data_IF_445229929378
#
_entry.id   IF_445229929378
#
_cell.length_a   1.000
_cell.length_b   1.000
_cell.length_c   1.000
_cell.angle_alpha   90.00
_cell.angle_beta   90.00
_cell.angle_gamma   90.00
#
_symmetry.space_group_name_H-M   'P 1'
#
loop_
_entity.id
_entity.type
_entity.pdbx_description
1 polymer ?
#
# COMPACT_ATOMS: atom_id res chain seq x y z
N UNK A 1 22.49 9.26 -3.46
CA UNK A 1 20.57 8.27 -3.32
C UNK A 1 19.65 9.17 -4.04
N UNK A 2 19.09 7.79 -4.99
CA UNK A 2 18.41 8.01 -6.11
C UNK A 2 17.00 7.86 -5.61
N UNK A 3 15.68 8.34 -6.13
CA UNK A 3 14.83 8.04 -6.00
C UNK A 3 14.16 7.50 -6.72
N UNK A 4 13.35 6.57 -6.63
CA UNK A 4 12.24 5.80 -7.49
C UNK A 4 10.75 5.73 -6.97
N UNK A 5 10.65 6.03 -8.09
CA UNK A 5 8.58 6.28 -8.19
C UNK A 5 7.95 5.43 -8.58
N UNK A 6 7.14 4.90 -7.46
CA UNK A 6 5.90 3.58 -7.57
C UNK A 6 4.57 3.98 -7.47
N UNK A 7 3.67 3.15 -7.89
CA UNK A 7 2.33 3.37 -8.09
C UNK A 7 1.72 3.12 -6.44
N UNK A 8 1.07 3.90 -6.27
CA UNK A 8 0.80 4.15 -4.90
C UNK A 8 -0.77 4.23 -4.68
N UNK A 9 -1.43 3.39 -6.09
CA UNK A 9 -2.74 2.81 -6.21
C UNK A 9 -3.11 1.66 -5.31
N UNK A 10 -4.07 1.41 -4.44
CA UNK A 10 -4.45 0.71 -3.56
C UNK A 10 -3.27 0.19 -2.52
N UNK A 11 -2.43 1.24 -2.30
CA UNK A 11 -1.20 0.53 -1.48
C UNK A 11 -1.94 0.78 0.22
N UNK A 12 -2.62 1.81 0.16
CA UNK A 12 -3.36 1.39 2.13
C UNK A 12 -3.96 0.38 2.07
N UNK A 13 -5.21 -0.37 1.38
CA UNK A 13 -5.80 -1.08 0.77
C UNK A 13 -6.32 -2.60 0.46
N UNK A 14 -5.12 -3.32 -0.03
CA UNK A 14 -4.36 -3.97 -0.47
C UNK A 14 -4.24 -4.92 1.09
N UNK A 15 -4.28 -6.09 1.30
CA UNK A 15 -3.96 -7.09 2.22
C UNK A 15 -2.46 -7.52 1.80
N UNK A 16 -1.37 -7.36 2.77
CA UNK A 16 -0.14 -8.19 2.15
C UNK A 16 -0.39 -9.78 2.30
N UNK A 17 -1.37 -10.13 3.28
CA UNK A 17 -1.50 -11.61 3.33
C UNK A 17 -2.28 -12.56 2.49
N UNK A 18 -3.37 -12.06 2.31
CA UNK A 18 -4.43 -12.56 1.21
C UNK A 18 -4.78 -11.74 0.31
N UNK A 19 -4.19 -10.93 -0.52
CA UNK A 19 -4.43 -9.97 -1.79
C UNK A 19 -5.68 -9.25 -1.48
N UNK A 20 -6.86 -9.49 -1.16
CA UNK A 20 -8.01 -8.51 -0.74
C UNK A 20 -7.86 -7.38 -0.45
N UNK A 21 -8.24 -6.63 -1.02
CA UNK A 21 -8.42 -5.14 -1.58
C UNK A 21 -10.22 -4.51 -0.73
N UNK A 22 -9.32 -3.97 0.09
CA UNK A 22 -10.73 -3.23 0.68
C UNK A 22 -10.19 -1.59 2.10
N UNK A 23 -11.37 -0.66 1.76
CA UNK A 23 -10.75 0.36 2.25
C UNK A 23 -11.26 0.49 3.89
N UNK A 24 -10.11 0.45 4.47
CA UNK A 24 -10.17 1.13 5.78
C UNK A 24 -10.90 2.22 6.16
N UNK A 25 -11.70 2.12 7.28
CA UNK A 25 -12.97 3.49 7.69
C UNK A 25 -12.00 4.15 8.18
N UNK A 26 -11.23 3.47 9.55
CA UNK A 26 -10.19 4.50 9.87
C UNK A 26 -8.83 3.90 10.22
N UNK A 27 -8.16 4.72 10.98
CA UNK A 27 -6.63 4.29 11.14
C UNK A 27 -6.05 2.86 11.39
N UNK A 28 -6.86 2.32 11.87
CA UNK A 28 -6.64 1.11 11.29
C UNK A 28 -7.07 -0.05 10.65
N UNK A 29 -6.28 -0.90 9.81
CA UNK A 29 -6.72 -1.68 8.99
C UNK A 29 -6.85 -3.23 9.64
N UNK A 30 -8.02 -3.69 9.60
CA UNK A 30 -8.50 -4.76 9.93
C UNK A 30 -8.75 -5.69 8.52
N UNK A 31 -8.16 -6.58 7.76
CA UNK A 31 -8.81 -7.44 6.81
C UNK A 31 -9.48 -9.20 7.56
N UNK A 32 -10.31 -9.48 6.99
CA UNK A 32 -11.18 -10.75 6.93
C UNK A 32 -10.06 -11.75 7.41
N UNK A 33 -8.95 -11.87 6.74
CA UNK A 33 -8.22 -13.21 6.81
C UNK A 33 -7.59 -12.87 8.19
N UNK A 34 -7.55 -12.15 8.64
CA UNK A 34 -7.12 -12.40 10.64
C UNK A 34 -5.93 -11.00 10.26
N UNK A 35 -5.57 -10.37 9.31
CA UNK A 35 -4.51 -9.48 9.61
C UNK A 35 -4.89 -8.14 10.43
N UNK A 36 -4.04 -7.59 10.87
CA UNK A 36 -4.72 -6.23 11.80
C UNK A 36 -2.92 -5.33 11.76
N UNK A 37 -3.21 -4.14 11.52
CA UNK A 37 -2.06 -3.02 11.33
C UNK A 37 -2.54 -1.51 11.19
N UNK A 38 -1.76 -0.75 11.25
CA UNK A 38 -1.94 0.51 11.08
C UNK A 38 -2.41 0.88 9.08
N UNK A 39 -2.84 1.84 8.84
CA UNK A 39 -3.57 2.31 7.82
C UNK A 39 -2.25 2.42 6.75
N UNK A 40 -1.65 3.78 8.06
CA UNK A 40 0.08 4.18 7.11
C UNK A 40 1.10 2.95 6.78
N UNK A 41 1.04 2.24 7.70
CA UNK A 41 2.20 1.13 7.87
C UNK A 41 1.78 0.45 6.58
N UNK A 42 0.46 0.01 6.60
CA UNK A 42 0.08 -1.13 5.17
C UNK A 42 0.27 -0.18 4.30
N UNK A 43 0.39 0.73 4.25
CA UNK A 43 1.06 1.49 3.05
C UNK A 43 2.32 1.46 2.60
N UNK A 44 2.92 1.86 3.08
CA UNK A 44 4.40 1.81 3.60
C UNK A 44 4.66 0.36 2.92
N UNK A 45 4.07 -0.37 3.41
CA UNK A 45 4.98 -1.57 3.47
C UNK A 45 4.19 -2.10 2.15
N UNK A 46 3.32 -1.75 1.70
CA UNK A 46 2.72 -2.44 0.02
C UNK A 46 3.49 -1.67 -0.82
N UNK A 47 4.15 -0.53 -0.71
CA UNK A 47 5.00 0.60 -1.32
C UNK A 47 5.95 -0.15 -1.39
N UNK A 48 6.92 -0.64 -0.26
CA UNK A 48 8.35 -1.43 0.25
C UNK A 48 8.26 -2.57 -0.71
N UNK A 49 7.23 -3.46 -0.46
CA UNK A 49 6.88 -4.55 -1.82
C UNK A 49 6.06 -4.45 -3.09
N UNK A 50 5.91 -3.52 -3.63
CA UNK A 50 5.74 -2.88 -4.84
C UNK A 50 6.79 -2.82 -5.81
N UNK A 51 6.11 -3.89 -7.20
CA UNK A 51 7.55 -4.35 -8.42
C UNK A 51 7.17 -3.18 -9.11
N UNK A 52 6.01 -3.00 -9.27
CA UNK A 52 5.36 -1.34 -10.20
C UNK A 52 5.77 -0.65 -10.07
N UNK A 53 6.91 0.13 -10.63
CA UNK A 53 7.88 1.06 -11.24
C UNK A 53 7.33 2.29 -12.09
N UNK A 54 6.77 3.32 -11.97
CA UNK A 54 5.84 4.34 -12.63
C UNK A 54 6.56 5.56 -13.55
N UNK A 55 8.13 4.76 -12.86
CA UNK A 55 9.35 5.83 -13.72
C UNK A 55 8.61 7.01 -13.47
N UNK A 56 9.69 8.24 -13.56
CA UNK A 56 9.59 9.87 -13.64
C UNK A 56 8.53 10.04 -14.00
N UNK A 57 7.39 10.11 -13.77
CA UNK A 57 6.16 11.27 -13.91
C UNK A 57 5.78 12.10 -12.63
N UNK A 58 6.70 13.18 -12.53
CA UNK A 58 6.24 14.15 -12.16
C UNK A 58 4.94 14.22 -12.73
N UNK A 59 3.89 14.15 -12.11
CA UNK A 59 2.53 14.86 -12.01
C UNK A 59 2.53 16.35 -11.39
N UNK A 60 2.94 17.47 -12.36
CA UNK A 60 2.90 18.35 -12.14
C UNK A 60 1.57 19.27 -11.24
#
# INVERSE_FOLDING_TARGET
MEVEYVDSVYTSQKCPQCGNIHHAKDRKYICKCGYHTHRDLLGAINICNSTEYIGNRCIA
#
